data_IF_875617287638
#
_entry.id   IF_875617287638
#
_cell.length_a   1.000
_cell.length_b   1.000
_cell.length_c   1.000
_cell.angle_alpha   90.00
_cell.angle_beta   90.00
_cell.angle_gamma   90.00
#
_symmetry.space_group_name_H-M   'P 1'
#
loop_
_entity.id
_entity.type
_entity.pdbx_description
1 polymer ?
#
# COMPACT_ATOMS: atom_id res chain seq x y z
N UNK A 1 1.05 18.89 31.66
CA UNK A 1 1.76 20.13 31.86
C UNK A 1 3.06 20.17 32.41
N UNK A 2 2.86 19.89 33.95
CA UNK A 2 4.80 20.63 33.94
C UNK A 2 5.84 19.43 33.96
N UNK A 3 5.26 18.14 33.57
CA UNK A 3 6.27 16.89 33.23
C UNK A 3 6.24 17.26 32.06
N UNK A 4 5.27 17.26 31.13
CA UNK A 4 5.75 17.52 29.59
C UNK A 4 6.63 18.63 29.39
N UNK A 5 6.26 19.99 29.30
CA UNK A 5 7.39 21.08 29.36
C UNK A 5 8.81 20.72 29.87
N UNK A 6 8.86 19.79 31.26
CA UNK A 6 10.35 19.52 31.68
C UNK A 6 10.89 18.90 30.41
N UNK A 7 10.09 17.75 29.51
CA UNK A 7 10.36 16.39 28.93
C UNK A 7 10.88 17.18 27.39
N UNK A 8 10.37 18.47 27.01
CA UNK A 8 10.35 19.57 26.02
C UNK A 8 12.11 20.24 25.89
N UNK A 9 12.43 19.96 27.41
CA UNK A 9 13.35 21.03 27.17
C UNK A 9 14.88 20.22 27.49
N UNK A 10 14.72 18.98 28.12
CA UNK A 10 15.57 17.93 28.33
C UNK A 10 15.59 17.51 26.75
N UNK A 11 14.46 17.44 25.76
CA UNK A 11 14.14 16.75 24.56
C UNK A 11 15.36 17.74 24.02
N UNK A 12 14.76 18.93 23.90
CA UNK A 12 15.86 19.80 23.20
C UNK A 12 17.13 20.03 23.56
N UNK A 13 17.44 20.05 24.92
CA UNK A 13 18.99 20.00 25.11
C UNK A 13 19.75 18.93 25.02
N UNK A 14 19.51 17.76 24.48
CA UNK A 14 19.99 16.40 23.96
C UNK A 14 19.97 16.29 22.35
N UNK A 15 19.19 17.42 21.85
CA UNK A 15 19.27 17.83 20.32
C UNK A 15 19.81 18.41 19.96
N UNK A 16 20.67 19.40 21.19
CA UNK A 16 21.45 20.65 20.83
C UNK A 16 22.68 19.99 20.60
N UNK A 17 23.18 18.91 21.50
CA UNK A 17 24.33 18.31 22.23
C UNK A 17 25.10 17.65 20.82
N UNK A 18 25.94 18.13 19.94
CA UNK A 18 26.21 17.66 19.04
C UNK A 18 27.02 16.25 19.01
N UNK A 19 26.99 15.42 19.88
CA UNK A 19 27.79 14.43 20.26
C UNK A 19 26.48 13.12 20.13
N UNK A 20 27.44 11.94 19.20
CA UNK A 20 26.01 10.91 19.44
C UNK A 20 25.47 10.50 20.16
N UNK A 21 26.02 10.04 21.42
CA UNK A 21 25.41 9.54 22.38
C UNK A 21 23.84 10.06 22.50
N UNK A 22 23.91 11.63 22.80
CA UNK A 22 22.85 12.56 23.00
C UNK A 22 22.14 12.55 22.25
N UNK A 23 22.35 12.73 20.88
CA UNK A 23 21.29 12.30 19.91
C UNK A 23 20.81 11.37 19.35
N UNK A 24 21.18 10.65 20.01
CA UNK A 24 20.80 8.96 20.08
C UNK A 24 19.78 9.04 21.42
N UNK A 25 19.74 9.65 22.39
CA UNK A 25 19.02 9.62 23.58
C UNK A 25 17.90 10.48 23.41
N UNK A 26 18.42 11.96 22.41
CA UNK A 26 17.51 12.49 22.28
C UNK A 26 16.18 12.54 21.22
N UNK A 27 16.95 11.35 20.32
CA UNK A 27 15.87 10.52 19.13
C UNK A 27 15.16 9.65 20.14
N UNK A 28 15.28 8.41 20.86
CA UNK A 28 14.71 7.70 21.94
C UNK A 28 13.63 8.71 22.62
N UNK A 29 13.89 9.61 23.36
CA UNK A 29 13.05 10.81 23.45
C UNK A 29 11.83 10.94 22.87
N UNK A 30 12.19 11.50 21.58
CA UNK A 30 11.78 11.61 20.36
C UNK A 30 10.73 10.91 20.46
N UNK A 31 10.97 9.99 19.59
CA UNK A 31 10.16 8.34 19.84
C UNK A 31 8.96 8.26 20.25
N UNK A 32 9.12 8.13 21.91
CA UNK A 32 8.09 8.15 22.91
C UNK A 32 7.34 8.94 23.24
N UNK A 33 7.88 10.55 22.29
CA UNK A 33 6.74 11.24 22.18
C UNK A 33 5.85 11.84 20.93
N UNK A 34 6.71 11.22 20.03
CA UNK A 34 6.01 11.18 19.07
C UNK A 34 5.14 10.24 18.95
N UNK A 35 4.92 8.70 19.24
CA UNK A 35 4.62 7.91 19.68
C UNK A 35 2.89 7.84 20.54
N UNK A 36 2.94 8.79 20.84
CA UNK A 36 1.80 9.36 22.44
C UNK A 36 1.01 10.34 21.74
N UNK A 37 1.85 11.45 20.90
CA UNK A 37 1.38 12.78 20.30
C UNK A 37 0.16 12.25 19.30
N UNK A 38 -1.46 12.35 19.77
CA UNK A 38 -2.23 12.45 18.47
C UNK A 38 -1.91 13.79 18.20
N UNK A 39 -1.82 13.91 16.61
CA UNK A 39 -1.51 14.32 15.82
C UNK A 39 -2.75 14.91 14.84
N UNK A 40 -2.52 16.73 14.96
CA UNK A 40 -2.10 17.74 15.50
C UNK A 40 -1.85 18.06 16.92
N UNK A 41 -1.00 18.08 17.52
CA UNK A 41 -0.76 18.62 18.71
C UNK A 41 0.03 19.74 19.28
N UNK A 42 0.12 20.81 20.00
CA UNK A 42 0.99 21.86 20.30
C UNK A 42 2.54 21.29 20.65
N UNK A 43 2.94 20.33 21.07
CA UNK A 43 3.66 19.89 21.00
C UNK A 43 4.79 19.01 19.71
N UNK A 44 3.79 18.83 18.87
CA UNK A 44 4.42 19.14 17.48
C UNK A 44 4.82 20.15 17.38
N UNK A 45 4.24 21.19 17.01
CA UNK A 45 4.01 22.62 16.97
C UNK A 45 5.72 23.14 17.38
N UNK A 46 5.43 23.13 18.49
CA UNK A 46 7.18 22.77 19.68
C UNK A 46 7.84 22.90 18.71
N UNK A 47 8.22 21.52 18.26
CA UNK A 47 9.29 20.59 18.03
C UNK A 47 9.25 21.44 16.51
N UNK A 48 8.42 21.87 15.62
CA UNK A 48 8.25 22.41 14.49
C UNK A 48 9.19 23.54 14.86
N UNK A 49 9.00 24.25 15.74
CA UNK A 49 9.86 25.42 16.24
C UNK A 49 11.14 25.42 16.75
N UNK A 50 11.67 24.26 17.02
CA UNK A 50 13.16 24.00 17.68
C UNK A 50 13.80 23.04 16.58
N UNK A 51 13.30 22.29 16.08
CA UNK A 51 14.03 20.95 15.22
C UNK A 51 13.91 21.95 13.77
N UNK A 52 15.12 22.68 13.38
CA UNK A 52 15.41 23.05 11.83
C UNK A 52 15.96 21.94 11.60
N UNK A 53 15.84 22.02 9.79
CA UNK A 53 16.26 20.67 8.62
C UNK A 53 17.56 20.09 9.18
N UNK A 54 18.82 20.58 9.63
CA UNK A 54 19.75 20.30 10.22
C UNK A 54 19.81 19.00 11.49
N UNK A 55 19.25 19.65 12.82
CA UNK A 55 19.16 18.39 13.57
C UNK A 55 18.48 17.49 13.62
N UNK A 56 17.35 17.61 12.41
CA UNK A 56 16.45 16.63 12.18
C UNK A 56 17.40 15.44 11.65
N UNK A 57 18.11 16.20 10.14
CA UNK A 57 19.13 15.31 9.43
C UNK A 57 20.31 14.52 10.14
N UNK A 58 20.81 15.16 11.20
CA UNK A 58 21.97 14.67 11.87
C UNK A 58 21.46 13.59 13.11
N UNK A 59 20.17 13.58 13.36
CA UNK A 59 19.93 12.74 14.34
C UNK A 59 19.45 11.62 13.30
N UNK A 60 18.67 11.86 12.25
CA UNK A 60 18.60 10.61 10.98
C UNK A 60 19.60 9.65 10.83
N UNK A 61 20.79 10.89 10.30
CA UNK A 61 22.27 9.94 9.82
C UNK A 61 23.00 9.48 11.56
N UNK A 62 22.46 9.70 12.33
CA UNK A 62 23.25 9.19 14.00
C UNK A 62 22.51 7.69 14.31
N UNK A 63 21.28 7.67 14.15
CA UNK A 63 20.70 6.41 13.85
C UNK A 63 20.98 5.90 13.17
N UNK A 64 21.22 5.99 11.86
CA UNK A 64 21.42 5.20 10.42
C UNK A 64 22.81 4.71 10.73
N UNK A 65 23.65 5.49 11.01
CA UNK A 65 24.97 4.93 11.20
C UNK A 65 24.97 3.41 12.29
N UNK A 66 24.06 4.10 13.92
CA UNK A 66 24.39 3.50 14.62
C UNK A 66 23.22 1.79 14.29
N UNK A 67 22.65 1.79 13.25
CA UNK A 67 21.79 0.70 13.06
C UNK A 67 23.20 -0.32 12.38
N UNK A 68 24.42 0.52 11.85
CA UNK A 68 24.98 -0.17 11.09
C UNK A 68 26.13 -1.02 11.68
N UNK A 69 26.64 -0.45 13.36
CA UNK A 69 27.17 -0.66 14.23
C UNK A 69 26.87 -1.89 15.13
N UNK A 70 25.18 -1.56 15.41
CA UNK A 70 25.27 -3.24 16.30
C UNK A 70 25.03 -4.18 16.21
N UNK A 71 25.52 -4.97 16.71
CA UNK A 71 25.36 -6.71 16.53
C UNK A 71 24.00 -7.12 16.69
N UNK A 72 23.92 -8.28 16.71
CA UNK A 72 22.51 -9.16 16.55
C UNK A 72 22.20 -9.17 18.22
N UNK A 73 23.64 -9.32 19.20
CA UNK A 73 23.37 -9.43 20.45
C UNK A 73 22.37 -8.10 20.95
N UNK A 74 22.30 -6.83 20.05
CA UNK A 74 21.63 -5.50 20.69
C UNK A 74 20.29 -5.46 20.33
N UNK A 75 19.49 -6.79 20.02
CA UNK A 75 18.51 -6.10 19.78
C UNK A 75 17.20 -5.04 19.84
N UNK A 76 17.94 -5.33 21.54
CA UNK A 76 16.65 -4.07 22.11
C UNK A 76 17.13 -2.50 21.63
N UNK A 77 18.42 -2.37 20.93
CA UNK A 77 18.74 -1.27 20.66
C UNK A 77 18.49 -0.98 19.04
N UNK A 78 18.45 -2.35 18.52
CA UNK A 78 18.13 -2.14 16.88
C UNK A 78 17.09 -1.74 16.93
N UNK A 79 15.72 -2.66 17.92
CA UNK A 79 14.42 -2.35 18.09
C UNK A 79 14.10 -0.71 17.93
N UNK A 80 14.51 -0.37 19.17
CA UNK A 80 14.67 1.30 19.70
C UNK A 80 15.42 2.30 18.61
N UNK A 81 16.49 1.69 17.60
CA UNK A 81 16.98 2.99 16.86
C UNK A 81 15.80 2.64 15.59
N UNK A 82 15.13 1.64 14.69
CA UNK A 82 14.67 1.43 13.92
C UNK A 82 12.90 2.09 14.46
N UNK A 83 12.71 2.16 15.29
CA UNK A 83 11.23 2.41 15.87
C UNK A 83 11.22 3.91 16.15
N UNK A 84 12.41 4.37 16.07
CA UNK A 84 13.18 6.09 15.93
C UNK A 84 12.58 6.58 14.79
N UNK A 85 13.50 5.66 13.96
CA UNK A 85 13.40 6.10 13.03
C UNK A 85 11.69 6.30 11.87
N UNK A 86 11.28 5.37 12.46
CA UNK A 86 10.00 4.69 12.25
C UNK A 86 9.18 6.16 11.77
N UNK A 87 8.96 6.27 13.63
CA UNK A 87 8.25 7.69 13.99
C UNK A 87 8.70 8.75 13.55
N UNK A 88 10.08 9.40 13.12
CA UNK A 88 10.45 10.18 12.20
C UNK A 88 9.70 10.56 11.12
N UNK A 89 9.54 9.16 10.10
CA UNK A 89 9.54 9.42 8.88
C UNK A 89 7.54 9.10 8.36
N UNK A 90 6.99 8.81 9.59
CA UNK A 90 5.22 8.71 9.44
C UNK A 90 5.14 9.83 9.49
N UNK A 91 5.79 11.08 9.81
CA UNK A 91 5.11 12.66 8.99
C UNK A 91 5.80 13.28 7.84
N UNK A 92 4.88 13.44 7.18
CA UNK A 92 5.60 13.61 5.77
C UNK A 92 6.36 15.13 5.63
N UNK A 93 5.90 15.88 6.39
CA UNK A 93 6.66 17.09 7.02
C UNK A 93 8.29 16.84 7.37
N UNK A 94 8.36 16.35 8.22
CA UNK A 94 9.47 15.33 8.80
C UNK A 94 10.17 14.46 8.24
N UNK A 95 9.48 13.60 7.32
CA UNK A 95 10.54 13.07 6.15
C UNK A 95 11.05 13.81 5.62
N UNK A 96 10.12 14.92 4.69
CA UNK A 96 11.08 15.91 3.49
C UNK A 96 11.82 16.29 4.10
N UNK A 97 11.74 17.64 5.10
CA UNK A 97 12.74 17.87 5.82
C UNK A 97 13.89 17.35 5.98
N UNK A 98 14.03 15.84 6.93
CA UNK A 98 15.31 15.04 6.57
C UNK A 98 15.48 14.45 5.84
N UNK A 99 15.03 14.67 4.67
CA UNK A 99 15.52 14.44 3.40
C UNK A 99 15.58 15.50 1.97
N UNK A 100 15.51 16.26 2.73
CA UNK A 100 15.53 17.60 1.87
C UNK A 100 17.32 18.15 2.23
N UNK A 101 18.13 16.94 1.89
CA UNK A 101 19.70 17.30 1.79
C UNK A 101 20.25 17.35 0.74
N UNK A 102 21.60 18.18 0.55
CA UNK A 102 22.29 18.03 -1.24
C UNK A 102 22.35 16.83 -1.29
N UNK A 103 22.64 15.79 -3.10
CA UNK A 103 22.15 14.92 -3.43
C UNK A 103 23.40 13.66 -2.79
N UNK A 104 24.37 14.67 -2.48
CA UNK A 104 25.76 13.80 -2.04
C UNK A 104 25.37 13.23 -0.85
N UNK A 105 24.90 13.96 0.35
CA UNK A 105 24.41 13.80 1.38
C UNK A 105 23.20 12.55 1.22
N UNK A 106 22.47 12.93 0.75
CA UNK A 106 20.99 11.97 -0.01
C UNK A 106 21.84 10.52 0.09
N UNK A 107 22.84 10.73 -0.81
CA UNK A 107 23.62 8.94 -1.38
C UNK A 107 23.92 8.66 0.18
N UNK A 108 24.88 9.13 0.84
CA UNK A 108 25.53 8.59 2.13
C UNK A 108 24.64 8.13 2.94
N UNK A 109 24.06 9.14 3.64
CA UNK A 109 22.43 9.00 4.15
C UNK A 109 21.50 7.67 3.68
N UNK A 110 21.58 7.37 2.71
CA UNK A 110 20.67 6.61 1.87
C UNK A 110 21.42 5.34 1.71
N UNK A 111 22.82 4.83 1.60
CA UNK A 111 23.84 4.13 1.82
C UNK A 111 23.96 3.52 3.35
N UNK A 112 24.15 4.16 4.23
CA UNK A 112 24.00 4.21 5.67
C UNK A 112 22.57 3.25 6.19
N UNK A 113 21.62 3.71 5.97
CA UNK A 113 20.64 3.21 6.22
C UNK A 113 19.92 1.75 5.36
N UNK A 114 20.18 1.69 4.15
CA UNK A 114 20.28 0.46 3.59
C UNK A 114 21.11 -0.40 4.31
N UNK A 115 22.04 -0.19 4.52
CA UNK A 115 23.23 -1.70 4.79
C UNK A 115 22.26 -1.99 6.49
N UNK A 116 22.11 -0.63 7.18
CA UNK A 116 21.92 -0.77 8.69
C UNK A 116 20.10 -1.74 8.49
N UNK A 117 19.71 -1.41 7.90
CA UNK A 117 18.27 -2.27 7.69
C UNK A 117 18.47 -3.08 6.58
N UNK A 118 19.21 -3.50 5.69
CA UNK A 118 19.46 -5.08 5.08
C UNK A 118 20.13 -5.95 6.56
N UNK A 119 21.04 -5.39 7.08
CA UNK A 119 21.38 -6.40 8.21
C UNK A 119 20.75 -6.71 9.21
N UNK A 120 19.46 -6.07 9.52
CA UNK A 120 18.56 -6.20 10.87
C UNK A 120 17.53 -6.93 9.54
N UNK A 121 17.06 -6.59 8.81
CA UNK A 121 15.86 -7.65 8.50
C UNK A 121 16.44 -9.37 8.22
N UNK A 122 18.09 -9.22 8.25
CA UNK A 122 18.19 -10.59 8.20
C UNK A 122 18.37 -11.47 9.60
N UNK A 123 18.80 -10.55 10.59
CA UNK A 123 19.17 -10.90 11.82
C UNK A 123 18.74 -10.78 12.58
N UNK A 124 17.51 -9.93 13.00
CA UNK A 124 16.48 -9.18 13.80
C UNK A 124 14.97 -10.29 13.89
N UNK A 125 14.26 -9.84 15.06
CA UNK A 125 13.20 -10.82 15.15
C UNK A 125 12.18 -9.91 13.71
N UNK A 126 11.06 -11.00 13.66
CA UNK A 126 10.43 -10.24 12.98
C UNK A 126 9.46 -8.96 12.93
N UNK A 127 8.93 -9.12 14.09
CA UNK A 127 8.70 -7.58 14.81
C UNK A 127 9.40 -6.38 14.17
N UNK A 128 10.73 -6.62 14.55
CA UNK A 128 12.47 -5.69 14.15
C UNK A 128 12.19 -5.62 12.90
N UNK A 129 12.12 -6.90 11.91
CA UNK A 129 12.62 -6.73 10.47
C UNK A 129 10.83 -5.96 9.72
N UNK A 130 9.76 -6.31 10.11
CA UNK A 130 8.85 -5.73 10.03
C UNK A 130 8.85 -3.79 10.27
N UNK A 131 9.40 -3.15 11.45
CA UNK A 131 9.50 -2.48 11.07
C UNK A 131 10.33 -1.25 10.75
N UNK A 132 12.07 -2.19 10.14
CA UNK A 132 12.58 -1.94 9.30
C UNK A 132 12.35 -2.22 7.88
N UNK A 133 11.61 -2.81 7.07
CA UNK A 133 11.05 -2.82 6.24
C UNK A 133 9.80 -1.21 6.16
N UNK A 134 9.19 -0.84 7.40
CA UNK A 134 8.14 -0.02 7.28
C UNK A 134 9.58 1.19 6.98
N UNK A 135 10.52 1.65 7.72
CA UNK A 135 11.31 2.80 7.42
C UNK A 135 11.52 2.61 6.33
N UNK A 136 12.09 2.01 5.42
CA UNK A 136 12.49 1.50 4.22
C UNK A 136 11.26 2.50 3.28
N UNK A 137 9.76 1.82 3.19
CA UNK A 137 8.54 1.97 2.71
C UNK A 137 8.47 3.80 3.17
N UNK A 138 8.65 4.40 4.40
CA UNK A 138 8.56 5.49 4.49
C UNK A 138 9.61 6.61 3.73
N UNK A 139 10.43 6.08 4.29
CA UNK A 139 11.90 6.97 2.95
C UNK A 139 11.25 6.62 1.80
N UNK A 140 11.38 5.70 0.77
CA UNK A 140 10.68 5.29 -0.70
C UNK A 140 9.58 6.56 -1.07
N UNK A 141 9.00 7.32 0.19
CA UNK A 141 8.07 8.47 -0.32
C UNK A 141 8.37 9.69 -0.71
N UNK A 142 9.36 9.87 -0.54
CA UNK A 142 10.52 10.31 -1.32
C UNK A 142 10.62 10.29 -2.43
N UNK A 143 10.63 10.48 -3.59
CA UNK A 143 11.29 10.74 -5.24
C UNK A 143 12.51 10.32 -5.17
N UNK A 144 13.08 11.35 -4.73
CA UNK A 144 14.80 11.16 -4.81
C UNK A 144 15.55 9.98 -4.02
N UNK A 145 14.89 10.01 -2.74
CA UNK A 145 15.51 8.86 -2.00
C UNK A 145 15.01 7.28 -2.85
N UNK A 146 14.07 7.43 -2.80
CA UNK A 146 13.33 6.20 -3.46
C UNK A 146 14.23 5.92 -4.95
N UNK A 147 14.36 7.27 -5.61
CA UNK A 147 15.30 6.45 -6.88
C UNK A 147 16.98 5.79 -6.56
N UNK A 148 17.30 6.59 -5.49
CA UNK A 148 18.50 6.46 -5.08
C UNK A 148 18.48 4.75 -4.07
N UNK A 149 17.66 4.32 -3.52
CA UNK A 149 17.10 2.91 -2.65
C UNK A 149 16.84 2.17 -3.50
N UNK A 150 16.03 2.07 -4.86
CA UNK A 150 15.59 1.07 -5.74
C UNK A 150 16.65 0.75 -6.81
N UNK A 151 17.97 1.40 -6.79
CA UNK A 151 19.24 1.58 -7.57
C UNK A 151 20.24 0.35 -6.89
N UNK A 152 20.25 1.04 -5.42
CA UNK A 152 21.37 0.27 -4.97
C UNK A 152 21.13 -1.04 -4.63
N UNK A 153 22.24 -2.16 -5.19
CA UNK A 153 22.23 -3.43 -5.02
C UNK A 153 22.01 -4.05 -3.27
N UNK A 154 22.74 -3.22 -2.28
CA UNK A 154 22.58 -3.44 -1.11
C UNK A 154 20.82 -3.59 0.09
N UNK A 155 19.95 -2.94 -1.06
CA UNK A 155 18.30 -3.48 -1.12
C UNK A 155 18.07 -4.74 -0.88
N UNK A 156 18.65 -5.69 -1.81
CA UNK A 156 18.35 -6.75 -2.20
C UNK A 156 17.74 -7.95 -1.16
N UNK A 157 18.32 -7.80 -0.03
CA UNK A 157 18.07 -7.85 1.03
C UNK A 157 16.69 -7.86 1.63
N UNK A 158 16.14 -6.68 1.58
CA UNK A 158 14.95 -5.97 1.82
C UNK A 158 13.98 -6.36 1.03
N UNK A 159 14.41 -6.50 0.01
CA UNK A 159 12.93 -7.37 -1.34
C UNK A 159 13.49 -8.52 -0.55
N UNK A 160 14.08 -9.45 -0.30
CA UNK A 160 14.00 -10.49 -0.38
C UNK A 160 13.47 -10.98 0.94
N UNK A 161 13.69 -9.81 2.01
CA UNK A 161 12.52 -10.42 3.36
C UNK A 161 11.15 -10.00 3.48
N UNK A 162 10.55 -9.07 2.46
CA UNK A 162 9.16 -8.86 2.34
C UNK A 162 8.57 -9.77 2.24
N UNK A 163 8.88 -10.71 1.21
CA UNK A 163 7.71 -12.11 0.91
C UNK A 163 7.53 -12.56 2.01
N UNK A 164 9.06 -13.04 2.91
CA UNK A 164 8.61 -13.77 4.40
C UNK A 164 8.12 -13.48 5.07
N UNK A 165 8.84 -11.80 5.33
CA UNK A 165 7.77 -11.22 6.48
C UNK A 165 6.18 -11.05 6.31
N UNK A 166 5.72 -10.82 5.30
CA UNK A 166 4.51 -10.88 4.84
C UNK A 166 3.50 -12.14 4.98
N UNK A 167 4.22 -13.08 4.45
CA UNK A 167 3.61 -14.50 4.82
C UNK A 167 3.58 -14.83 6.47
N UNK A 168 4.65 -14.65 7.28
CA UNK A 168 4.67 -14.41 8.92
C UNK A 168 4.05 -13.85 9.87
N UNK A 169 3.35 -12.62 8.96
CA UNK A 169 2.70 -11.60 9.78
C UNK A 169 1.27 -12.53 10.34
N UNK A 170 1.18 -12.22 11.90
CA UNK A 170 -0.58 -12.14 12.06
C UNK A 170 -1.15 -11.34 11.45
N UNK A 171 -2.33 -11.35 11.15
CA UNK A 171 -3.45 -10.44 10.50
C UNK A 171 -3.89 -9.90 11.68
N UNK A 172 -4.23 -10.43 13.16
CA UNK A 172 -4.42 -9.58 14.43
C UNK A 172 -3.53 -8.46 15.12
N UNK A 173 -2.20 -8.81 13.89
CA UNK A 173 -1.40 -7.77 15.31
C UNK A 173 -1.22 -6.65 14.77
N UNK A 174 -1.02 -5.43 15.19
CA UNK A 174 -0.85 -4.15 14.86
C UNK A 174 0.67 -4.25 13.71
N UNK A 175 1.35 -5.22 13.52
CA UNK A 175 2.40 -5.39 12.92
C UNK A 175 1.69 -5.49 11.20
N UNK A 176 0.85 -5.81 11.32
CA UNK A 176 0.14 -5.95 9.83
C UNK A 176 0.00 -4.65 9.04
N UNK A 177 -0.48 -4.12 10.03
CA UNK A 177 -1.07 -2.24 9.12
C UNK A 177 0.40 -1.38 9.47
N UNK A 178 1.28 -2.14 10.08
CA UNK A 178 2.95 -2.00 9.73
C UNK A 178 3.47 -1.74 7.99
N UNK A 179 3.32 -3.25 7.86
CA UNK A 179 4.11 -3.78 6.38
C UNK A 179 2.96 -3.23 5.10
N UNK A 180 1.98 -3.23 5.43
CA UNK A 180 1.23 -3.91 4.25
C UNK A 180 0.95 -2.39 3.62
N UNK A 181 1.11 -1.54 3.82
CA UNK A 181 1.23 0.17 3.64
C UNK A 181 2.94 0.12 2.71
N UNK A 182 3.60 -0.02 3.48
CA UNK A 182 4.92 -0.25 2.78
C UNK A 182 4.94 -1.20 1.53
N UNK A 183 4.58 -2.29 1.49
CA UNK A 183 4.52 -3.26 0.41
C UNK A 183 3.76 -2.92 -0.99
N UNK A 184 2.74 -1.66 -0.49
CA UNK A 184 1.74 -1.43 -1.60
C UNK A 184 2.43 -0.02 -2.16
N UNK A 185 2.86 1.17 -1.40
CA UNK A 185 3.71 1.83 -1.85
C UNK A 185 4.93 1.11 -2.52
N UNK A 186 6.30 0.67 -1.88
CA UNK A 186 7.22 0.10 -3.19
C UNK A 186 6.80 -0.75 -4.13
N UNK A 187 5.38 -1.24 -4.39
CA UNK A 187 5.19 -1.81 -5.58
C UNK A 187 3.83 -1.46 -6.91
N UNK A 188 4.39 0.65 -6.35
CA UNK A 188 3.96 1.44 -7.42
C UNK A 188 5.00 0.91 -8.05
N UNK A 189 6.33 0.77 -7.82
CA UNK A 189 7.38 1.04 -9.16
C UNK A 189 7.84 -0.10 -9.73
N UNK A 190 7.63 -0.26 -10.82
CA UNK A 190 7.93 -1.41 -11.66
C UNK A 190 9.49 -1.97 -11.48
N UNK A 191 10.46 -0.95 -11.10
CA UNK A 191 11.38 -1.68 -10.82
C UNK A 191 11.62 -2.62 -9.19
N UNK A 192 10.75 -2.04 -8.47
CA UNK A 192 10.26 -3.15 -6.78
C UNK A 192 9.28 -4.09 -7.24
N UNK A 193 8.71 -3.86 -8.30
CA UNK A 193 7.67 -4.61 -8.41
C UNK A 193 8.32 -5.92 -8.88
N UNK A 194 9.00 -6.17 -10.03
CA UNK A 194 9.92 -7.02 -10.57
C UNK A 194 11.18 -7.73 -9.42
N UNK A 195 11.76 -6.92 -8.42
CA UNK A 195 12.57 -7.24 -7.47
C UNK A 195 11.97 -8.29 -6.36
N UNK A 196 10.63 -7.44 -6.07
CA UNK A 196 9.77 -8.36 -5.18
C UNK A 196 9.27 -9.67 -5.83
N UNK A 197 8.98 -9.88 -6.78
CA UNK A 197 8.53 -11.00 -7.87
C UNK A 197 9.40 -12.10 -8.03
N UNK A 198 10.85 -11.41 -8.40
CA UNK A 198 11.97 -12.55 -9.04
C UNK A 198 12.76 -12.95 -7.76
N UNK A 199 12.30 -12.55 -6.68
CA UNK A 199 12.85 -12.97 -5.13
C UNK A 199 13.08 -14.45 -4.98
N UNK A 200 12.00 -15.17 -6.43
CA UNK A 200 12.12 -16.89 -5.85
C UNK A 200 10.37 -16.94 -4.95
N UNK A 201 9.91 -16.12 -4.20
CA UNK A 201 9.23 -16.52 -3.17
C UNK A 201 7.46 -15.25 -3.18
N UNK A 202 7.93 -15.24 -4.46
CA UNK A 202 6.13 -14.99 -5.04
C UNK A 202 5.20 -15.35 -4.62
N UNK A 203 5.34 -16.83 -4.76
CA UNK A 203 3.84 -17.16 -4.19
C UNK A 203 3.70 -17.27 -2.22
N UNK A 204 4.52 -17.26 -1.71
CA UNK A 204 4.76 -16.80 -0.40
C UNK A 204 4.20 -15.21 0.04
N UNK A 205 4.51 -14.23 -0.88
CA UNK A 205 4.06 -12.82 -0.76
C UNK A 205 2.80 -13.28 -1.23
N UNK A 206 1.96 -13.42 -2.19
CA UNK A 206 0.89 -13.64 -2.69
C UNK A 206 0.12 -14.48 -1.85
N UNK A 207 0.32 -15.64 -0.96
CA UNK A 207 -0.48 -16.23 -0.25
C UNK A 207 -0.75 -15.37 1.22
N UNK A 208 0.65 -14.36 1.63
CA UNK A 208 0.38 -13.71 2.67
C UNK A 208 -0.73 -12.23 2.43
N UNK A 209 -0.31 -11.78 1.52
CA UNK A 209 -1.34 -10.83 0.98
C UNK A 209 -2.87 -11.33 0.53
N UNK A 210 -2.74 -12.53 0.39
CA UNK A 210 -4.44 -13.34 0.59
C UNK A 210 -5.22 -13.17 1.70
N UNK A 211 -4.09 -13.32 2.76
CA UNK A 211 -4.64 -13.63 4.20
C UNK A 211 -4.89 -12.18 4.34
N UNK A 212 -3.94 -11.62 4.39
CA UNK A 212 -4.45 -10.02 4.79
C UNK A 212 -5.73 -9.31 4.10
N UNK A 213 -5.90 -9.60 2.92
CA UNK A 213 -6.81 -9.15 2.48
C UNK A 213 -8.42 -9.83 2.98
N UNK A 214 -8.16 -11.20 3.68
CA UNK A 214 -8.97 -11.74 4.49
C UNK A 214 -9.07 -11.30 6.23
N UNK A 215 -8.19 -10.36 6.67
CA UNK A 215 -8.49 -10.12 7.74
C UNK A 215 -9.37 -9.06 8.56
N UNK A 216 -9.62 -9.34 9.94
CA UNK A 216 -11.13 -8.44 10.31
C UNK A 216 -10.37 -6.63 10.51
N UNK A 217 -9.23 -6.20 10.02
CA UNK A 217 -9.14 -5.05 9.53
C UNK A 217 -9.02 -4.29 8.42
N UNK A 218 -10.12 -3.50 7.79
CA UNK A 218 -10.47 -3.07 6.90
C UNK A 218 -9.20 -2.31 6.20
N UNK A 219 -8.58 -1.90 6.88
CA UNK A 219 -7.26 -1.12 6.37
C UNK A 219 -6.78 -1.86 5.60
N UNK A 220 -5.76 -2.32 6.68
CA UNK A 220 -4.69 -3.61 6.45
C UNK A 220 -5.41 -4.91 5.20
N UNK A 221 -6.76 -4.72 4.79
CA UNK A 221 -7.09 -6.01 3.92
C UNK A 221 -7.29 -4.79 2.34
N UNK A 222 -7.24 -3.50 2.92
CA UNK A 222 -7.32 -2.53 1.55
C UNK A 222 -5.94 -2.17 1.17
N UNK A 223 -4.81 -2.51 2.05
CA UNK A 223 -3.61 -1.88 1.86
C UNK A 223 -3.19 -3.20 1.22
N UNK A 224 -3.52 -4.64 1.62
CA UNK A 224 -2.75 -5.57 0.62
C UNK A 224 -3.76 -6.12 -0.75
N UNK A 225 -4.73 -5.38 -0.66
CA UNK A 225 -5.33 -5.33 -2.25
C UNK A 225 -4.42 -4.28 -2.86
N UNK A 226 -4.20 -3.27 -2.37
CA UNK A 226 -3.59 -2.21 -3.44
C UNK A 226 -2.74 -2.78 -3.66
N UNK A 227 -1.67 -3.56 -2.62
CA UNK A 227 -0.56 -4.02 -3.22
C UNK A 227 -0.30 -5.08 -4.43
N UNK A 228 -1.43 -5.71 -4.63
CA UNK A 228 -2.00 -6.87 -5.56
C UNK A 228 -2.42 -5.91 -6.74
N UNK A 229 -3.30 -4.56 -6.91
CA UNK A 229 -3.51 -3.87 -7.75
C UNK A 229 -1.98 -3.31 -8.27
N UNK A 230 -1.05 -2.94 -7.79
CA UNK A 230 0.12 -2.27 -7.86
C UNK A 230 1.02 -3.67 -8.62
N UNK A 231 1.43 -4.84 -7.97
CA UNK A 231 2.11 -5.97 -8.68
C UNK A 231 1.18 -6.39 -10.06
N UNK A 232 0.09 -6.41 -10.37
CA UNK A 232 -0.62 -6.43 -11.62
C UNK A 232 -0.81 -5.39 -12.57
N UNK A 233 -0.66 -3.87 -12.35
CA UNK A 233 -1.01 -3.06 -12.84
C UNK A 233 -0.11 -3.00 -14.05
N UNK A 234 1.32 -3.34 -14.31
CA UNK A 234 1.85 -3.97 -14.83
C UNK A 234 1.69 -5.34 -15.87
N UNK A 235 1.97 -5.34 -17.06
CA UNK A 235 1.91 -6.85 -18.03
C UNK A 235 2.47 -8.12 -17.25
N UNK A 236 3.83 -7.61 -16.73
CA UNK A 236 5.09 -8.57 -16.28
C UNK A 236 4.64 -9.15 -15.12
N UNK A 237 4.10 -8.21 -14.08
CA UNK A 237 3.79 -8.58 -12.93
C UNK A 237 2.53 -8.80 -13.16
N UNK A 238 0.96 -8.52 -14.15
CA UNK A 238 0.30 -9.64 -13.64
C UNK A 238 0.72 -11.04 -14.55
N UNK A 239 1.56 -10.98 -15.32
CA UNK A 239 1.27 -12.37 -15.87
C UNK A 239 2.16 -13.78 -14.83
N UNK A 240 2.82 -13.00 -13.50
CA UNK A 240 3.68 -13.54 -12.59
C UNK A 240 2.22 -13.75 -11.63
N UNK A 241 1.58 -12.88 -11.41
CA UNK A 241 0.39 -13.15 -10.42
C UNK A 241 -0.30 -14.26 -11.27
N UNK A 242 -0.84 -14.49 -12.10
CA UNK A 242 -2.19 -15.03 -12.85
C UNK A 242 -1.02 -16.64 -13.24
N UNK A 243 0.37 -16.44 -12.88
CA UNK A 243 0.75 -17.96 -13.11
C UNK A 243 1.32 -18.47 -11.41
N UNK A 244 0.72 -17.85 -10.83
CA UNK A 244 0.95 -18.21 -9.41
C UNK A 244 0.04 -19.66 -8.60
N UNK A 245 0.67 -20.44 -7.87
CA UNK A 245 -0.12 -21.23 -7.47
C UNK A 245 -1.36 -20.54 -6.55
N UNK A 246 -1.25 -19.54 -5.88
CA UNK A 246 -1.52 -18.82 -5.09
C UNK A 246 -2.99 -18.33 -5.61
N UNK A 247 -2.98 -17.77 -6.83
CA UNK A 247 -3.52 -17.12 -7.37
C UNK A 247 -5.37 -17.15 -6.98
N UNK A 248 -5.63 -18.58 -6.72
CA UNK A 248 -7.37 -18.44 -5.81
C UNK A 248 -7.28 -18.10 -4.89
N UNK A 249 -6.45 -18.05 -3.99
CA UNK A 249 -6.77 -17.01 -2.92
C UNK A 249 -6.37 -15.73 -3.08
N UNK A 250 -5.76 -15.11 -4.15
CA UNK A 250 -5.76 -14.02 -4.31
C UNK A 250 -7.56 -13.76 -4.45
N UNK A 251 -7.83 -14.32 -5.47
CA UNK A 251 -9.10 -13.97 -6.00
C UNK A 251 -10.12 -13.67 -4.85
N UNK A 252 -10.15 -14.46 -3.91
CA UNK A 252 -10.57 -14.62 -2.58
C UNK A 252 -10.70 -13.53 -1.92
N UNK A 253 -9.32 -13.38 -1.85
CA UNK A 253 -9.28 -12.19 -0.70
C UNK A 253 -9.64 -11.15 -1.91
N UNK A 254 -9.46 -10.98 -2.67
CA UNK A 254 -9.60 -9.60 -3.41
C UNK A 254 -12.13 -9.46 -3.32
N UNK A 255 -12.54 -10.95 -4.01
CA UNK A 255 -13.25 -10.39 -3.15
C UNK A 255 -13.86 -10.51 -1.68
N UNK A 256 -13.63 -10.17 -0.88
CA UNK A 256 -13.74 -10.26 0.62
C UNK A 256 -13.62 -8.79 0.57
N UNK A 257 -12.58 -8.26 0.12
CA UNK A 257 -12.36 -6.87 0.20
C UNK A 257 -12.98 -6.12 -0.10
N UNK A 258 -13.58 -6.82 -1.25
CA UNK A 258 -15.27 -5.64 -2.47
C UNK A 258 -16.33 -5.83 -1.98
N UNK A 259 -16.74 -7.11 -1.14
CA UNK A 259 -17.70 -7.23 0.12
C UNK A 259 -17.85 -6.23 1.27
N UNK A 260 -16.77 -6.08 1.46
CA UNK A 260 -16.04 -4.57 2.54
C UNK A 260 -16.49 -3.48 2.59
N UNK A 261 -16.51 -2.48 3.46
CA UNK A 261 -16.65 -1.29 3.01
C UNK A 261 -16.78 -0.45 1.84
N UNK A 262 -17.76 0.17 1.30
CA UNK A 262 -17.31 0.93 0.32
C UNK A 262 -15.91 2.26 0.09
N UNK A 263 -15.58 2.88 1.07
CA UNK A 263 -14.36 3.82 0.63
C UNK A 263 -13.17 2.91 0.65
N UNK A 264 -12.88 1.18 0.66
CA UNK A 264 -11.92 0.61 0.91
C UNK A 264 -12.13 -0.75 -0.36
N UNK A 265 -13.35 -0.99 -0.54
CA UNK A 265 -14.13 -1.75 -1.64
C UNK A 265 -13.70 -1.29 -3.00
N UNK A 266 -13.19 -0.23 -3.68
CA UNK A 266 -12.54 0.44 -4.71
C UNK A 266 -11.19 -0.07 -5.34
N UNK A 267 -10.41 -0.13 -4.19
CA UNK A 267 -9.17 -0.51 -4.40
C UNK A 267 -9.33 -2.01 -4.60
N UNK A 268 -9.82 -3.06 -4.22
CA UNK A 268 -10.30 -3.97 -4.77
C UNK A 268 -11.11 -4.38 -5.86
N UNK A 269 -11.93 -3.64 -6.56
CA UNK A 269 -12.58 -3.94 -7.56
C UNK A 269 -11.34 -2.75 -8.90
N UNK A 270 -10.52 -2.18 -8.56
CA UNK A 270 -9.44 -1.42 -9.65
C UNK A 270 -8.16 -3.19 -9.25
N UNK A 271 -7.81 -3.39 -8.37
CA UNK A 271 -6.63 -4.27 -8.65
C UNK A 271 -7.48 -5.90 -9.39
N UNK A 272 -8.48 -6.20 -9.42
CA UNK A 272 -9.51 -7.01 -9.99
C UNK A 272 -9.56 -6.78 -11.48
N UNK A 273 -9.91 -5.33 -12.08
CA UNK A 273 -9.60 -5.08 -13.00
C UNK A 273 -8.43 -4.86 -13.79
N UNK A 274 -6.95 -4.77 -13.13
CA UNK A 274 -6.23 -5.35 -13.67
C UNK A 274 -6.00 -6.71 -14.20
N UNK A 275 -6.39 -7.38 -13.35
CA UNK A 275 -6.31 -8.91 -13.55
C UNK A 275 -6.94 -9.39 -14.74
N UNK A 276 -8.31 -8.49 -14.99
CA UNK A 276 -8.86 -8.87 -16.00
C UNK A 276 -9.06 -8.44 -17.24
N UNK A 277 -8.00 -7.46 -17.60
CA UNK A 277 -7.22 -7.22 -18.46
C UNK A 277 -6.51 -8.39 -18.87
N UNK A 278 -6.13 -9.39 -18.62
CA UNK A 278 -5.98 -10.71 -19.33
C UNK A 278 -7.24 -11.48 -19.87
N UNK A 279 -7.56 -11.38 -20.85
CA UNK A 279 -8.84 -11.74 -21.46
C UNK A 279 -9.03 -13.21 -21.31
N UNK A 280 -7.61 -14.18 -21.07
CA UNK A 280 -7.31 -15.31 -21.01
C UNK A 280 -8.16 -15.52 -19.28
N UNK A 281 -7.63 -14.79 -18.40
CA UNK A 281 -7.79 -15.05 -16.92
C UNK A 281 -9.10 -14.10 -16.97
N UNK A 282 -9.89 -13.34 -17.27
CA UNK A 282 -11.13 -13.25 -17.51
C UNK A 282 -12.20 -14.15 -17.80
N UNK A 283 -11.77 -14.61 -18.93
CA UNK A 283 -12.40 -15.86 -18.84
C UNK A 283 -12.69 -17.06 -18.43
N UNK A 284 -11.60 -17.37 -17.86
CA UNK A 284 -11.59 -18.29 -16.72
C UNK A 284 -12.24 -18.26 -15.65
N UNK A 285 -11.87 -16.67 -14.89
CA UNK A 285 -12.59 -16.37 -13.79
C UNK A 285 -14.40 -16.39 -14.24
N UNK A 286 -14.82 -15.79 -15.08
CA UNK A 286 -15.97 -16.26 -15.46
C UNK A 286 -16.59 -17.75 -15.58
N UNK A 287 -15.53 -18.87 -16.05
CA UNK A 287 -16.25 -19.99 -15.31
C UNK A 287 -16.53 -20.54 -13.97
N UNK A 288 -16.46 -19.47 -13.06
CA UNK A 288 -16.23 -20.21 -11.63
C UNK A 288 -17.39 -19.09 -11.47
N UNK A 289 -18.71 -19.56 -10.90
CA UNK A 289 -20.01 -18.87 -10.78
C UNK A 289 -19.90 -18.15 -9.60
N UNK A 290 -18.96 -18.75 -8.27
CA UNK A 290 -18.96 -17.82 -7.17
C UNK A 290 -17.98 -16.89 -7.53
N UNK A 291 -16.76 -16.91 -8.36
CA UNK A 291 -16.09 -15.44 -8.24
C UNK A 291 -16.91 -14.22 -9.08
N UNK A 292 -17.35 -14.88 -10.32
CA UNK A 292 -18.84 -14.01 -10.97
C UNK A 292 -19.14 -13.28 -10.25
N UNK A 293 -20.02 -13.86 -9.13
CA UNK A 293 -20.86 -13.61 -8.13
C UNK A 293 -20.31 -12.30 -7.52
N UNK A 294 -19.09 -12.79 -7.03
CA UNK A 294 -18.72 -12.00 -6.31
C UNK A 294 -18.18 -10.67 -6.17
N UNK A 295 -17.71 -10.64 -7.21
CA UNK A 295 -17.13 -9.52 -8.48
C UNK A 295 -18.32 -9.07 -9.20
N UNK A 296 -19.31 -9.40 -10.16
CA UNK A 296 -19.91 -8.94 -10.12
C UNK A 296 -21.16 -7.85 -9.70
N UNK A 297 -21.45 -8.75 -8.82
CA UNK A 297 -22.17 -7.95 -7.73
C UNK A 297 -21.71 -6.90 -6.53
N UNK A 298 -20.33 -6.98 -6.03
CA UNK A 298 -19.42 -6.37 -5.88
C UNK A 298 -19.55 -5.14 -6.64
N UNK A 299 -18.97 -5.13 -7.29
CA UNK A 299 -18.69 -4.07 -8.61
C UNK A 299 -20.07 -3.06 -8.88
N UNK A 300 -20.86 -4.20 -8.98
CA UNK A 300 -22.25 -3.00 -9.30
C UNK A 300 -22.89 -2.52 -8.00
N UNK A 301 -22.62 -2.98 -6.48
CA UNK A 301 -22.48 -2.00 -5.30
C UNK A 301 -22.35 -0.82 -5.02
N UNK A 302 -20.76 -1.04 -6.00
CA UNK A 302 -20.27 0.73 -5.88
C UNK A 302 -20.17 1.24 -6.67
N UNK A 303 -21.38 1.02 -7.41
CA UNK A 303 -21.35 1.89 -8.57
C UNK A 303 -22.28 3.06 -7.92
N UNK A 304 -23.15 2.83 -6.76
CA UNK A 304 -23.70 3.68 -6.07
C UNK A 304 -22.82 4.89 -5.42
N UNK A 305 -21.76 3.92 -5.23
CA UNK A 305 -20.64 5.38 -4.28
C UNK A 305 -20.53 6.65 -4.28
N UNK A 306 -20.51 7.26 -3.23
CA UNK A 306 -20.34 8.87 -3.15
C UNK A 306 -19.04 9.33 -3.51
N UNK A 307 -18.01 8.67 -3.71
CA UNK A 307 -16.66 8.10 -4.13
C UNK A 307 -16.38 8.27 -5.89
N UNK A 308 -16.14 9.28 -6.43
CA UNK A 308 -16.34 8.77 -8.06
C UNK A 308 -14.79 7.73 -8.06
N UNK A 309 -13.70 7.53 -7.28
CA UNK A 309 -12.88 6.80 -7.84
C UNK A 309 -13.27 5.52 -7.81
N UNK A 310 -14.07 5.34 -6.51
CA UNK A 310 -14.77 4.25 -6.46
C UNK A 310 -15.77 3.64 -7.23
N UNK A 311 -16.24 4.44 -7.97
CA UNK A 311 -17.31 4.42 -9.29
C UNK A 311 -16.63 4.57 -10.65
N UNK A 312 -15.43 4.86 -10.24
CA UNK A 312 -14.26 4.67 -11.74
C UNK A 312 -14.14 3.05 -11.79
N UNK A 313 -13.09 2.71 -10.50
CA UNK A 313 -12.56 1.70 -10.69
C UNK A 313 -13.78 0.56 -11.06
N UNK A 314 -14.87 0.66 -9.96
CA UNK A 314 -16.16 -0.84 -10.23
C UNK A 314 -16.37 -0.49 -12.02
N UNK A 315 -16.88 0.76 -12.58
CA UNK A 315 -17.38 0.55 -14.32
C UNK A 315 -15.90 0.33 -14.98
N UNK A 316 -15.01 0.84 -14.67
CA UNK A 316 -13.71 0.31 -15.91
C UNK A 316 -13.77 -1.73 -15.71
N UNK A 317 -13.66 -2.00 -14.59
CA UNK A 317 -13.66 -3.70 -14.08
C UNK A 317 -15.24 -4.13 -14.58
N UNK A 318 -16.22 -3.62 -14.53
CA UNK A 318 -17.41 -3.83 -15.49
C UNK A 318 -17.57 -3.65 -17.06
N UNK A 319 -16.72 -2.81 -17.18
CA UNK A 319 -16.25 -2.66 -18.78
C UNK A 319 -15.27 -3.18 -19.45
N UNK A 320 -14.63 -3.99 -18.13
CA UNK A 320 -13.45 -5.10 -18.81
C UNK A 320 -14.24 -6.69 -19.03
N UNK A 321 -15.02 -7.29 -17.61
CA UNK A 321 -16.24 -8.24 -17.63
C UNK A 321 -16.64 -8.35 -18.80
N UNK A 322 -17.85 -7.40 -19.24
CA UNK A 322 -18.07 -7.46 -20.46
C UNK A 322 -17.31 -7.14 -22.06
N UNK A 323 -16.15 -7.07 -21.88
CA UNK A 323 -15.33 -7.49 -22.97
C UNK A 323 -15.68 -8.70 -23.88
N UNK A 324 -16.43 -9.61 -23.58
CA UNK A 324 -16.29 -10.80 -24.13
C UNK A 324 -17.97 -10.82 -23.91
N UNK A 325 -18.58 -11.91 -24.96
CA UNK A 325 -19.89 -12.34 -25.18
C UNK A 325 -20.24 -12.95 -23.72
N UNK A 326 -19.74 -13.99 -23.52
CA UNK A 326 -20.09 -14.46 -22.09
C UNK A 326 -19.85 -13.59 -20.94
N UNK A 327 -19.13 -13.05 -20.97
CA UNK A 327 -18.79 -11.73 -19.24
C UNK A 327 -20.34 -10.74 -19.65
N UNK A 328 -20.57 -10.57 -20.82
CA UNK A 328 -21.91 -9.53 -21.34
C UNK A 328 -23.21 -10.38 -20.62
N UNK A 329 -22.99 -11.77 -21.04
CA UNK A 329 -24.27 -12.57 -20.64
C UNK A 329 -24.27 -12.87 -19.21
N UNK A 330 -23.23 -13.06 -18.34
CA UNK A 330 -23.02 -13.16 -17.26
C UNK A 330 -23.30 -12.27 -16.48
N UNK A 331 -23.10 -10.92 -17.35
CA UNK A 331 -23.12 -9.81 -16.16
C UNK A 331 -25.15 -9.61 -16.47
N UNK A 332 -25.67 -9.86 -17.44
CA UNK A 332 -27.11 -9.72 -17.71
C UNK A 332 -27.99 -10.55 -17.11
N UNK A 333 -27.13 -12.04 -17.01
CA UNK A 333 -27.89 -12.69 -15.72
C UNK A 333 -27.96 -12.93 -14.42
N UNK A 334 -27.00 -11.72 -14.04
CA UNK A 334 -27.35 -11.34 -12.53
C UNK A 334 -28.64 -10.96 -11.98
N UNK A 335 -29.41 -11.36 -10.97
CA UNK A 335 -30.45 -10.99 -10.31
C UNK A 335 -30.50 -8.96 -10.28
N UNK A 336 -29.27 -8.49 -10.25
CA UNK A 336 -29.03 -7.26 -9.79
C UNK A 336 -28.90 -6.49 -11.68
N UNK A 337 -28.92 -6.81 -12.50
CA UNK A 337 -29.15 -6.72 -13.92
C UNK A 337 -29.37 -5.16 -13.99
N UNK A 338 -30.40 -4.91 -13.61
CA UNK A 338 -31.16 -3.83 -14.02
C UNK A 338 -30.84 -2.81 -13.31
N UNK A 339 -30.57 -3.03 -12.15
CA UNK A 339 -30.50 -1.53 -11.27
C UNK A 339 -28.60 -1.46 -11.90
N UNK A 340 -27.48 -2.73 -11.83
CA UNK A 340 -26.15 -2.13 -12.36
C UNK A 340 -26.58 -1.16 -14.00
N UNK A 341 -27.40 -1.92 -14.88
CA UNK A 341 -27.26 -1.13 -16.12
C UNK A 341 -27.63 0.48 -15.73
N UNK A 342 -28.93 0.65 -15.02
CA UNK A 342 -29.29 1.64 -14.64
C UNK A 342 -28.40 2.96 -13.65
N UNK A 343 -27.50 2.29 -13.35
CA UNK A 343 -26.45 2.96 -12.14
C UNK A 343 -25.56 3.20 -13.45
N UNK A 344 -24.85 2.51 -14.41
CA UNK A 344 -24.35 3.11 -15.04
C UNK A 344 -24.58 3.81 -16.02
N UNK A 345 -25.82 3.91 -16.65
CA UNK A 345 -26.48 5.05 -17.30
C UNK A 345 -26.22 6.29 -16.98
N UNK A 346 -27.01 6.39 -15.27
CA UNK A 346 -26.78 7.30 -14.89
C UNK A 346 -25.56 8.28 -14.49
N UNK A 347 -24.58 7.22 -14.11
CA UNK A 347 -23.34 7.47 -14.19
C UNK A 347 -22.22 8.23 -15.41
N UNK A 348 -22.84 7.88 -16.93
CA UNK A 348 -22.53 8.47 -17.94
C UNK A 348 -23.02 10.28 -18.06
N UNK A 349 -23.85 10.34 -16.84
CA UNK A 349 -23.94 12.01 -16.36
C UNK A 349 -23.38 12.48 -15.47
N UNK A 350 -22.50 11.49 -14.97
CA UNK A 350 -21.70 12.37 -13.89
C UNK A 350 -20.77 13.60 -14.25
N UNK A 351 -20.87 14.64 -13.19
CA UNK A 351 -19.94 15.43 -13.52
C UNK A 351 -17.88 15.11 -13.52
N UNK A 352 -17.89 14.17 -13.04
CA UNK A 352 -16.57 13.31 -12.90
C UNK A 352 -16.48 12.83 -14.72
N UNK A 353 -15.28 13.31 -15.51
CA UNK A 353 -15.05 13.01 -16.89
C UNK A 353 -14.46 11.16 -16.86
N UNK A 354 -13.90 11.00 -15.71
CA UNK A 354 -13.55 9.63 -15.81
C UNK A 354 -14.33 8.42 -15.15
N UNK A 355 -15.60 8.78 -14.30
CA UNK A 355 -16.54 7.96 -14.16
C UNK A 355 -17.55 7.83 -15.24
N UNK A 356 -18.26 9.40 -15.87
CA UNK A 356 -18.62 9.23 -17.13
C UNK A 356 -18.07 8.14 -18.52
N UNK A 357 -16.13 8.62 -18.79
CA UNK A 357 -15.80 7.94 -19.72
C UNK A 357 -16.26 6.01 -19.41
N UNK A 358 -15.47 5.92 -17.98
CA UNK A 358 -15.89 4.63 -17.63
C UNK A 358 -17.57 4.12 -17.55
N UNK A 359 -17.94 4.79 -17.01
CA UNK A 359 -19.53 4.25 -17.19
C UNK A 359 -20.12 4.17 -18.92
N UNK A 360 -19.66 4.72 -19.83
CA UNK A 360 -19.77 5.26 -21.10
C UNK A 360 -19.63 3.63 -21.75
N UNK A 361 -18.26 3.54 -21.30
CA UNK A 361 -17.71 2.31 -21.92
C UNK A 361 -17.86 1.35 -21.40
N UNK A 362 -18.62 0.54 -19.98
CA UNK A 362 -19.39 -0.11 -19.58
C UNK A 362 -20.69 -0.46 -20.48
N UNK A 363 -21.31 0.60 -20.14
CA UNK A 363 -22.94 0.56 -21.03
C UNK A 363 -22.32 0.47 -22.70
N UNK A 364 -21.66 0.28 -23.46
CA UNK A 364 -21.21 0.14 -24.55
C UNK A 364 -20.96 -0.92 -24.88
N UNK A 365 -20.25 -1.57 -23.84
CA UNK A 365 -20.10 -3.01 -24.17
C UNK A 365 -21.35 -4.21 -23.98
N UNK A 366 -22.16 -3.30 -22.49
CA UNK A 366 -23.27 -4.07 -22.27
C UNK A 366 -24.41 -4.16 -23.36
N UNK A 367 -24.64 -3.35 -24.54
CA UNK A 367 -25.16 -3.00 -25.30
C UNK A 367 -24.55 -4.09 -26.24
N UNK A 368 -23.82 -4.61 -26.42
CA UNK A 368 -23.15 -5.51 -27.32
C UNK A 368 -23.68 -7.08 -26.99
N UNK A 369 -24.37 -7.09 -26.30
CA UNK A 369 -25.57 -8.48 -25.70
C UNK A 369 -26.87 -8.73 -26.38
N UNK A 370 -27.00 -9.60 -26.33
CA UNK A 370 -28.68 -9.91 -26.50
C UNK A 370 -29.60 -9.39 -25.53
N UNK A 371 -30.04 -8.61 -25.55
CA UNK A 371 -31.27 -7.42 -24.92
C UNK A 371 -30.06 -6.97 -23.56
N UNK A 372 -29.46 -6.87 -23.87
CA UNK A 372 -28.25 -5.30 -23.49
C UNK A 372 -28.59 -4.56 -23.43
N UNK A 373 -29.08 -4.50 -24.95
CA UNK A 373 -29.81 -2.74 -25.99
C UNK A 373 -30.54 -2.57 -25.29
N UNK A 374 -31.79 -3.42 -25.20
CA UNK A 374 -33.33 -3.32 -24.98
C UNK A 374 -33.52 -2.61 -23.21
N UNK A 375 -32.02 -2.96 -22.38
CA UNK A 375 -32.19 -2.49 -21.04
C UNK A 375 -31.60 -1.34 -21.22
N UNK A 376 -30.74 -1.04 -21.59
CA UNK A 376 -29.70 0.47 -21.76
C UNK A 376 -30.51 1.06 -22.55
N UNK A 377 -31.66 0.90 -23.50
CA UNK A 377 -32.39 2.03 -23.92
C UNK A 377 -33.44 2.03 -23.64
N UNK A 378 -33.89 1.56 -21.92
CA UNK A 378 -35.07 1.67 -21.51
C UNK A 378 -34.55 2.47 -20.02
N UNK A 379 -33.69 2.43 -19.84
CA UNK A 379 -32.55 3.84 -18.90
C UNK A 379 -32.04 4.75 -19.14
N UNK A 380 -32.35 4.77 -20.25
CA UNK A 380 -32.12 6.41 -21.07
C UNK A 380 -33.13 6.76 -21.45
N UNK A 381 -34.30 6.13 -21.56
CA UNK A 381 -35.63 6.75 -21.73
C UNK A 381 -36.01 7.57 -20.43
N UNK A 382 -35.79 7.04 -18.68
CA UNK A 382 -35.69 7.54 -17.86
C UNK A 382 -35.41 8.53 -17.68
#
# INVERSE_FOLDING_TARGET
ARGEARMDQELVALLKRGDDESQVKGAEMLSVFLSKASFPSKSVQALREVLTEEPLQRIFASLSRRLVSLSSSEESHVRTSVSSLLHLLQSEEVRDAVLSVPDASLVALCKDLISGLSSTVQRASVEVAITAVSVFGCVCQNEKARQLMLRHSDTEPIFEAIPRLVAEIDCDSANACGVTPSVAYLTQYPSAQRRVLASGRSGKLLSGLSRLMRSGDAKTASDAAEAIGNLTYGEGGRYQVLADQGLEGVVEGLCAVLEGPEDLAGTAAWATGNLCRDDKWCLQMLDRPKWVRDVVVGASRLLASADPRTVTDSASLLALVCGSAKGRDVVLQQDEAGDTVARLVANIWSPDARVSAAAALAVSRVRGAEGGEKMVEKEEER
#
